data_IF_125324809445
#
_entry.id   IF_125324809445
#
_cell.length_a   1.000
_cell.length_b   1.000
_cell.length_c   1.000
_cell.angle_alpha   90.00
_cell.angle_beta   90.00
_cell.angle_gamma   90.00
#
_symmetry.space_group_name_H-M   'P 1'
#
loop_
_entity.id
_entity.type
_entity.pdbx_description
1 polymer ?
#
# COMPACT_ATOMS: atom_id res chain seq x y z
N UNK A 1 -4.75 -36.42 68.25
CA UNK A 1 -3.31 -36.03 68.39
C UNK A 1 -2.61 -36.63 67.56
N UNK A 2 -2.40 -36.66 65.83
CA UNK A 2 -1.02 -36.84 65.26
C UNK A 2 -0.85 -36.22 64.03
N UNK A 3 -0.28 -34.66 64.75
CA UNK A 3 0.55 -33.87 63.93
C UNK A 3 1.42 -34.68 62.63
N UNK A 4 1.10 -35.00 61.89
CA UNK A 4 1.83 -35.29 60.78
C UNK A 4 2.17 -34.36 59.70
N UNK A 5 2.46 -33.20 60.43
CA UNK A 5 3.96 -33.12 59.54
C UNK A 5 4.33 -32.24 58.62
N UNK A 6 4.40 -30.72 59.01
CA UNK A 6 4.37 -29.54 57.75
C UNK A 6 5.76 -29.71 56.99
N UNK A 7 6.39 -30.45 57.40
CA UNK A 7 8.02 -30.92 56.84
C UNK A 7 7.78 -30.89 55.93
N UNK A 8 7.01 -31.43 54.93
CA UNK A 8 7.29 -32.28 53.35
C UNK A 8 6.90 -30.64 53.00
N UNK A 9 6.10 -30.05 53.26
CA UNK A 9 5.83 -28.44 52.24
C UNK A 9 6.96 -27.58 52.54
N UNK A 10 7.82 -27.62 53.52
CA UNK A 10 8.60 -26.74 53.59
C UNK A 10 9.71 -27.28 52.78
N UNK A 11 10.41 -28.84 52.64
CA UNK A 11 11.17 -28.97 51.97
C UNK A 11 10.93 -28.94 49.89
N UNK A 12 9.63 -28.70 49.35
CA UNK A 12 9.70 -28.09 48.54
C UNK A 12 9.59 -26.54 47.91
N UNK A 13 9.39 -25.46 48.99
CA UNK A 13 9.62 -24.45 49.10
C UNK A 13 11.07 -24.39 49.46
N UNK A 14 12.02 -25.30 49.60
CA UNK A 14 12.88 -24.47 49.41
C UNK A 14 13.93 -25.17 48.20
N UNK A 15 13.32 -25.70 47.27
CA UNK A 15 13.83 -25.76 46.01
C UNK A 15 13.79 -24.57 44.89
N UNK A 16 12.61 -23.55 45.42
CA UNK A 16 12.40 -22.11 44.17
C UNK A 16 13.17 -21.01 45.22
N UNK A 17 13.90 -21.20 46.18
CA UNK A 17 14.93 -20.13 46.32
C UNK A 17 15.91 -20.14 45.70
N UNK A 18 16.54 -21.00 45.27
CA UNK A 18 18.31 -21.05 44.48
C UNK A 18 18.71 -21.00 43.40
N UNK A 19 17.42 -19.97 42.49
CA UNK A 19 17.77 -19.23 41.18
C UNK A 19 18.07 -17.68 41.76
N UNK A 20 18.07 -17.50 43.49
CA UNK A 20 18.11 -16.17 43.57
C UNK A 20 19.52 -16.16 44.43
N UNK A 21 20.59 -16.88 43.43
CA UNK A 21 22.03 -15.80 43.38
C UNK A 21 21.73 -15.09 42.46
N UNK A 22 22.45 -13.45 42.58
CA UNK A 22 22.69 -13.12 43.76
C UNK A 22 22.74 -11.82 44.26
N UNK A 23 23.19 -11.61 45.10
CA UNK A 23 22.92 -9.96 45.60
C UNK A 23 23.76 -8.66 44.72
N UNK A 24 23.02 -7.95 44.04
CA UNK A 24 23.69 -7.12 44.06
C UNK A 24 23.97 -6.07 44.72
N UNK A 25 25.64 -6.21 45.25
CA UNK A 25 26.52 -5.29 46.14
C UNK A 25 27.80 -5.58 46.27
N UNK A 26 28.54 -6.01 45.45
CA UNK A 26 30.11 -6.04 44.98
C UNK A 26 30.79 -6.27 43.93
N UNK A 27 31.73 -5.48 43.49
CA UNK A 27 32.64 -5.33 42.67
C UNK A 27 33.48 -6.62 42.46
N UNK A 28 33.59 -7.36 41.27
CA UNK A 28 34.16 -8.63 40.99
C UNK A 28 33.94 -10.13 41.42
N UNK A 29 33.36 -10.67 40.63
CA UNK A 29 33.15 -11.82 39.98
C UNK A 29 32.33 -11.63 38.50
N UNK A 30 32.88 -11.75 37.52
CA UNK A 30 32.27 -11.37 36.05
C UNK A 30 31.26 -10.35 35.69
N UNK A 31 31.64 -9.28 35.38
CA UNK A 31 31.06 -8.15 34.80
C UNK A 31 30.63 -8.60 33.24
N UNK A 32 29.07 -8.75 33.61
CA UNK A 32 28.34 -9.38 31.83
C UNK A 32 28.46 -7.66 31.32
N UNK A 33 28.96 -7.65 30.19
CA UNK A 33 28.71 -6.03 29.15
C UNK A 33 27.42 -6.50 28.48
N UNK A 34 26.55 -5.45 28.86
CA UNK A 34 25.22 -5.16 28.55
C UNK A 34 24.64 -5.16 27.27
N UNK A 35 25.73 -5.08 26.24
CA UNK A 35 25.64 -4.37 24.63
C UNK A 35 26.53 -4.48 23.54
N UNK A 36 26.99 -6.13 24.54
CA UNK A 36 28.26 -6.71 22.91
C UNK A 36 27.43 -8.04 22.65
N UNK A 37 26.76 -8.00 22.77
CA UNK A 37 25.78 -9.65 21.82
C UNK A 37 26.61 -11.31 23.13
N UNK A 38 27.16 -11.19 23.82
CA UNK A 38 27.82 -11.89 24.38
C UNK A 38 27.47 -12.21 25.91
N UNK A 39 27.32 -13.53 26.39
CA UNK A 39 27.41 -14.34 27.71
C UNK A 39 28.80 -14.23 28.11
N UNK A 40 29.03 -13.18 28.97
CA UNK A 40 30.17 -12.67 29.55
C UNK A 40 30.69 -13.07 31.15
N UNK A 41 29.22 -13.51 31.63
CA UNK A 41 29.60 -14.23 32.52
C UNK A 41 29.03 -15.45 32.99
N UNK A 42 28.80 -15.85 31.78
CA UNK A 42 28.88 -17.83 31.78
C UNK A 42 27.40 -18.32 31.72
N UNK A 43 26.51 -17.47 32.52
CA UNK A 43 25.19 -18.04 33.00
C UNK A 43 23.87 -18.38 32.15
N UNK A 44 24.13 -18.59 30.83
CA UNK A 44 23.77 -18.48 29.26
C UNK A 44 22.64 -17.56 29.35
N UNK A 45 22.52 -16.03 29.71
CA UNK A 45 21.97 -14.91 29.03
C UNK A 45 22.67 -14.19 28.76
N UNK A 46 22.48 -12.96 27.92
CA UNK A 46 23.25 -12.16 27.16
C UNK A 46 22.65 -11.11 26.84
N UNK A 47 23.60 -10.19 27.64
CA UNK A 47 23.06 -8.68 27.24
C UNK A 47 21.57 -8.36 28.36
N UNK A 48 20.44 -7.53 27.85
CA UNK A 48 19.72 -7.54 28.45
C UNK A 48 18.57 -8.30 28.55
N UNK A 49 18.65 -9.55 28.31
CA UNK A 49 18.08 -10.76 28.67
C UNK A 49 18.68 -11.36 29.78
N UNK A 50 19.75 -10.94 30.42
CA UNK A 50 20.73 -11.07 31.41
C UNK A 50 19.84 -10.11 32.54
N UNK A 51 19.63 -10.96 33.90
CA UNK A 51 19.00 -10.61 35.04
C UNK A 51 19.85 -9.46 35.87
N UNK A 52 21.01 -9.77 35.71
CA UNK A 52 22.59 -8.46 36.06
C UNK A 52 22.40 -7.44 35.48
N UNK A 53 22.03 -7.26 34.30
CA UNK A 53 22.14 -6.16 33.09
C UNK A 53 20.53 -5.08 33.51
N UNK A 54 19.56 -5.33 34.43
CA UNK A 54 18.42 -5.12 34.73
C UNK A 54 18.82 -3.51 34.84
N UNK A 55 19.53 -3.07 36.22
CA UNK A 55 20.18 -2.09 36.35
C UNK A 55 21.37 -1.26 35.67
N UNK A 56 21.44 -1.62 34.85
CA UNK A 56 22.22 -0.98 33.58
C UNK A 56 21.99 0.36 32.72
N UNK A 57 22.59 1.18 32.58
CA UNK A 57 22.45 2.17 31.58
C UNK A 57 21.71 1.66 29.98
N UNK A 58 22.63 0.61 29.60
CA UNK A 58 22.09 0.13 28.25
C UNK A 58 20.79 -0.25 28.35
N UNK A 59 20.12 -0.88 28.96
CA UNK A 59 19.08 -1.02 29.45
C UNK A 59 17.96 -0.52 30.05
N UNK A 60 18.27 0.89 30.13
CA UNK A 60 17.44 1.83 31.20
C UNK A 60 16.88 3.03 30.39
N UNK A 61 17.37 3.13 29.08
CA UNK A 61 16.89 4.66 28.41
C UNK A 61 15.90 3.83 27.65
N UNK A 62 14.55 5.02 28.00
CA UNK A 62 13.35 4.92 27.19
C UNK A 62 13.28 3.57 26.29
N UNK A 63 12.69 2.74 26.98
CA UNK A 63 12.02 1.77 26.28
C UNK A 63 10.49 2.29 25.86
N UNK A 64 10.41 2.30 24.58
CA UNK A 64 9.42 2.39 24.10
C UNK A 64 9.62 0.76 22.97
N UNK A 65 10.09 -0.07 23.47
CA UNK A 65 10.08 -1.19 22.64
C UNK A 65 11.64 -2.42 22.33
N UNK A 66 12.83 -1.91 23.20
CA UNK A 66 14.18 -2.50 23.53
C UNK A 66 14.15 -3.78 23.28
N UNK A 67 14.03 -4.40 22.83
CA UNK A 67 16.13 -4.88 22.38
C UNK A 67 16.83 -5.91 20.83
N UNK A 68 17.24 -5.56 20.24
CA UNK A 68 18.61 -4.98 19.95
C UNK A 68 19.60 -4.89 18.50
N UNK A 69 19.07 -3.40 18.33
CA UNK A 69 20.01 -2.71 17.77
C UNK A 69 20.22 -1.59 18.07
N UNK A 70 21.28 -0.60 18.17
CA UNK A 70 21.61 0.85 17.79
C UNK A 70 22.79 0.58 17.63
N UNK A 71 23.59 -0.71 16.56
CA UNK A 71 24.36 -0.28 15.86
C UNK A 71 24.32 -0.92 14.38
N UNK A 72 23.01 -0.81 13.95
CA UNK A 72 22.18 -1.70 12.73
C UNK A 72 21.06 -1.29 12.76
N UNK A 73 20.66 -0.29 12.31
CA UNK A 73 19.58 0.21 12.03
C UNK A 73 18.66 -0.82 11.19
N UNK A 74 16.82 -0.75 11.37
CA UNK A 74 16.43 -1.22 10.39
C UNK A 74 16.47 -0.48 9.44
N UNK A 75 16.52 -0.44 7.92
CA UNK A 75 16.36 0.33 6.67
C UNK A 75 15.02 -0.22 6.02
N UNK A 76 13.82 0.79 6.08
CA UNK A 76 12.90 0.58 6.27
C UNK A 76 11.88 0.35 4.68
N UNK A 77 12.71 0.05 3.77
CA UNK A 77 12.46 0.12 2.37
C UNK A 77 12.87 -0.85 1.38
N UNK A 78 13.40 -1.79 2.01
CA UNK A 78 14.85 -3.16 1.56
C UNK A 78 14.42 -4.13 1.52
N UNK A 79 13.00 -4.33 2.05
CA UNK A 79 12.88 -6.30 2.41
C UNK A 79 13.42 -6.69 2.97
N UNK A 80 14.06 -6.69 3.74
CA UNK A 80 14.87 -6.99 4.63
C UNK A 80 15.21 -6.53 6.00
N UNK A 81 15.07 -7.73 6.72
CA UNK A 81 15.15 -7.67 8.22
C UNK A 81 16.41 -7.36 8.64
N UNK A 82 16.79 -6.03 8.49
CA UNK A 82 17.99 -5.63 8.77
C UNK A 82 18.86 -5.79 10.05
N UNK A 83 17.59 -5.32 10.95
CA UNK A 83 18.26 -5.34 12.53
C UNK A 83 18.01 -6.40 13.06
N UNK A 84 17.23 -7.67 12.49
CA UNK A 84 17.50 -8.71 13.03
C UNK A 84 16.56 -9.61 13.93
N UNK A 85 15.51 -8.87 14.44
CA UNK A 85 14.23 -8.79 15.11
C UNK A 85 13.07 -9.72 14.35
N UNK A 86 13.52 -10.25 13.52
CA UNK A 86 12.06 -11.06 12.40
C UNK A 86 10.97 -9.91 11.79
N UNK A 87 10.87 -8.48 11.76
CA UNK A 87 10.04 -7.68 11.27
C UNK A 87 11.06 -7.18 10.00
N UNK A 88 10.04 -6.83 8.98
CA UNK A 88 10.92 -6.28 7.83
C UNK A 88 9.69 -5.05 7.19
N UNK A 89 11.13 -4.12 7.35
CA UNK A 89 10.47 -2.43 6.78
C UNK A 89 9.16 -2.23 7.53
N UNK A 90 8.26 -1.67 6.95
CA UNK A 90 6.41 -1.22 7.59
C UNK A 90 6.36 -2.31 8.37
N UNK A 91 6.58 -3.56 8.89
CA UNK A 91 6.11 -4.24 9.36
C UNK A 91 6.71 -4.42 10.98
N UNK A 92 8.01 -3.57 10.49
CA UNK A 92 8.66 -3.39 12.10
C UNK A 92 8.52 -2.17 12.50
N UNK A 93 8.06 -1.85 13.83
CA UNK A 93 7.69 -0.88 14.80
C UNK A 93 8.80 0.25 15.02
N UNK A 94 10.07 -0.20 14.31
CA UNK A 94 11.21 0.87 14.07
C UNK A 94 11.16 1.55 12.82
N UNK A 95 10.25 0.96 12.12
CA UNK A 95 10.17 1.75 11.26
C UNK A 95 8.37 3.04 10.79
N UNK A 96 7.60 2.99 12.31
CA UNK A 96 6.30 3.63 12.49
C UNK A 96 6.51 5.04 12.51
N UNK A 97 7.86 5.43 12.03
CA UNK A 97 8.06 6.99 12.11
C UNK A 97 9.03 7.36 11.22
N UNK A 98 9.39 6.06 9.88
CA UNK A 98 10.18 6.93 8.77
C UNK A 98 9.54 6.74 7.89
N UNK A 99 10.13 8.09 6.96
CA UNK A 99 9.39 8.52 5.92
C UNK A 99 8.87 7.33 4.49
N UNK A 100 9.71 6.02 4.55
CA UNK A 100 9.53 5.00 3.65
C UNK A 100 8.31 4.31 4.24
N UNK A 101 7.45 4.58 5.50
CA UNK A 101 6.73 4.08 6.26
C UNK A 101 5.49 5.08 6.71
N UNK A 102 5.69 6.55 6.37
CA UNK A 102 5.11 7.26 6.64
C UNK A 102 4.74 8.73 5.67
N UNK A 103 5.35 8.18 4.40
CA UNK A 103 5.11 8.84 2.98
C UNK A 103 3.62 9.39 2.72
N UNK A 104 3.34 10.48 2.18
CA UNK A 104 2.35 10.73 1.42
C UNK A 104 2.33 9.90 0.10
N UNK A 105 2.08 8.96 -0.15
CA UNK A 105 1.73 8.22 -1.68
C UNK A 105 1.64 9.26 -3.02
N UNK A 106 1.82 9.79 -3.99
CA UNK A 106 1.91 9.92 -4.96
C UNK A 106 1.18 9.67 -6.02
N UNK A 107 -0.17 9.36 -5.78
CA UNK A 107 -0.61 8.93 -6.52
C UNK A 107 -1.21 8.47 -8.13
N UNK A 108 0.06 9.36 -8.77
CA UNK A 108 -0.19 9.62 -10.19
C UNK A 108 1.06 9.59 -11.21
N UNK A 109 1.78 8.29 -9.83
CA UNK A 109 3.29 8.90 -10.84
C UNK A 109 4.16 7.41 -10.97
N UNK A 110 3.37 6.01 -10.72
CA UNK A 110 3.84 4.85 -11.35
C UNK A 110 5.06 4.42 -10.33
N UNK A 111 5.11 4.50 -9.03
CA UNK A 111 6.14 4.70 -8.20
C UNK A 111 5.50 4.41 -6.61
N UNK A 112 5.91 3.31 -6.33
CA UNK A 112 5.53 3.22 -4.52
C UNK A 112 6.67 4.30 -4.13
N UNK A 113 5.51 5.04 -3.77
CA UNK A 113 6.68 6.83 -2.81
C UNK A 113 6.68 6.89 -1.71
N UNK A 114 5.51 5.69 -0.60
CA UNK A 114 5.64 5.28 0.55
C UNK A 114 6.10 4.03 0.89
N UNK A 115 7.19 3.33 0.42
CA UNK A 115 7.37 2.09 0.18
C UNK A 115 6.64 0.86 0.76
N UNK A 116 5.44 1.19 0.65
CA UNK A 116 4.59 -0.19 1.42
C UNK A 116 3.87 -1.51 0.28
N UNK A 117 4.61 -1.01 -0.60
CA UNK A 117 4.17 -2.15 -2.24
C UNK A 117 3.20 -2.07 -3.00
N UNK A 118 2.34 -1.06 -2.33
CA UNK A 118 1.20 -0.56 -3.57
C UNK A 118 1.72 0.63 -4.41
N UNK A 119 1.13 1.06 -5.44
CA UNK A 119 1.40 2.29 -6.11
C UNK A 119 0.17 2.72 -6.92
N UNK A 120 0.44 4.12 -6.68
CA UNK A 120 -0.51 4.64 -7.38
C UNK A 120 -2.02 4.44 -6.53
N UNK A 121 -3.20 4.12 -7.63
CA UNK A 121 -4.69 4.18 -7.01
C UNK A 121 -4.76 2.11 -6.53
N UNK A 122 -3.51 1.40 -6.84
CA UNK A 122 -3.67 0.13 -6.14
C UNK A 122 -3.54 0.42 -4.32
N UNK A 123 -3.00 1.80 -4.20
CA UNK A 123 -2.36 2.14 -2.93
C UNK A 123 -3.32 2.01 -1.91
N UNK A 124 -4.30 2.33 -0.98
CA UNK A 124 -4.53 2.40 0.11
C UNK A 124 -4.59 3.45 0.76
N UNK A 125 -3.85 4.28 0.58
CA UNK A 125 -3.13 5.85 1.17
C UNK A 125 -4.02 6.78 -0.26
N UNK A 126 -4.08 6.36 -1.22
CA UNK A 126 -4.75 7.01 -2.32
C UNK A 126 -6.40 6.33 -2.61
N UNK A 127 -7.00 5.90 -1.65
CA UNK A 127 -8.33 5.54 -1.61
C UNK A 127 -9.69 6.82 -2.07
N UNK A 128 -8.86 7.81 -1.00
CA UNK A 128 -9.82 9.20 -1.87
C UNK A 128 -9.24 10.30 -2.31
N UNK A 129 -7.66 9.76 -2.76
CA UNK A 129 -7.24 10.45 -4.18
C UNK A 129 -7.98 11.23 -5.12
N UNK A 130 -8.03 12.51 -5.34
CA UNK A 130 -8.57 12.91 -6.85
C UNK A 130 -8.29 12.13 -8.24
N UNK A 131 -6.98 11.17 -8.45
CA UNK A 131 -6.17 10.61 -9.36
C UNK A 131 -7.37 8.91 -9.20
N UNK A 132 -7.59 8.82 -8.01
CA UNK A 132 -8.08 7.40 -7.63
C UNK A 132 -9.76 7.24 -7.31
N UNK A 133 -9.60 8.40 -7.59
CA UNK A 133 -11.59 8.54 -6.96
C UNK A 133 -12.01 9.50 -8.23
N UNK A 134 -12.35 8.60 -9.21
CA UNK A 134 -13.36 8.64 -10.57
C UNK A 134 -14.30 9.86 -9.82
N UNK A 135 -13.85 11.16 -10.09
CA UNK A 135 -15.22 12.03 -9.89
C UNK A 135 -15.98 12.35 -11.27
N UNK A 136 -17.33 12.29 -11.47
CA UNK A 136 -17.68 12.07 -12.81
C UNK A 136 -17.34 13.18 -13.71
N UNK A 137 -17.11 12.89 -14.57
CA UNK A 137 -15.84 13.54 -15.89
C UNK A 137 -17.33 14.45 -16.15
N UNK A 138 -16.36 16.06 -15.93
CA UNK A 138 -17.50 17.34 -17.08
C UNK A 138 -17.03 17.11 -18.57
N UNK A 139 -17.96 16.05 -19.21
CA UNK A 139 -17.60 16.01 -20.40
C UNK A 139 -17.99 17.05 -21.60
N UNK A 140 -18.00 18.66 -21.19
CA UNK A 140 -17.74 19.76 -21.80
C UNK A 140 -16.97 20.58 -21.71
N UNK A 141 -15.63 20.51 -20.31
CA UNK A 141 -15.10 21.55 -19.93
C UNK A 141 -13.35 22.02 -20.35
N UNK A 142 -13.07 20.59 -21.11
CA UNK A 142 -12.06 20.95 -21.61
C UNK A 142 -10.96 20.59 -20.58
N UNK A 143 -11.26 20.19 -19.20
CA UNK A 143 -10.10 19.41 -18.31
C UNK A 143 -10.57 18.17 -17.92
N UNK A 144 -9.60 17.27 -17.76
CA UNK A 144 -9.53 15.94 -17.13
C UNK A 144 -9.86 16.17 -15.92
N UNK A 145 -11.22 15.61 -15.45
CA UNK A 145 -11.99 15.91 -13.73
C UNK A 145 -11.88 15.09 -12.82
N UNK A 146 -11.89 13.66 -13.50
CA UNK A 146 -12.03 12.14 -12.94
C UNK A 146 -9.75 12.09 -12.85
N UNK A 147 -9.25 12.57 -13.23
CA UNK A 147 -7.94 12.27 -13.35
C UNK A 147 -7.55 10.77 -14.02
N UNK A 148 -8.18 11.02 -14.79
CA UNK A 148 -7.62 9.09 -15.80
C UNK A 148 -6.85 9.19 -17.26
N UNK A 149 -6.86 10.80 -17.32
CA UNK A 149 -5.59 11.29 -18.71
C UNK A 149 -6.48 11.40 -19.85
N UNK A 150 -7.75 11.56 -19.67
CA UNK A 150 -8.61 11.74 -21.23
C UNK A 150 -9.40 12.74 -20.71
N UNK A 151 -10.24 13.46 -21.75
CA UNK A 151 -10.66 14.72 -21.63
C UNK A 151 -11.78 14.68 -22.21
N UNK A 152 -12.99 15.54 -21.78
CA UNK A 152 -14.17 15.67 -22.35
C UNK A 152 -14.83 13.97 -23.80
N UNK A 153 -14.81 14.24 -24.58
CA UNK A 153 -15.73 13.02 -25.30
C UNK A 153 -14.66 12.06 -25.54
N UNK A 154 -13.39 12.61 -25.24
CA UNK A 154 -11.92 10.96 -25.56
C UNK A 154 -11.79 10.45 -24.05
N UNK A 155 -13.01 10.89 -22.87
CA UNK A 155 -12.75 10.14 -21.80
C UNK A 155 -14.24 8.84 -21.59
N UNK A 156 -14.00 7.85 -21.67
CA UNK A 156 -14.71 6.65 -21.40
C UNK A 156 -16.12 6.76 -20.72
N UNK A 157 -15.75 7.69 -19.66
CA UNK A 157 -16.77 8.01 -18.87
C UNK A 157 -17.97 9.16 -19.48
N UNK A 158 -17.73 9.64 -20.70
CA UNK A 158 -18.17 10.49 -21.30
C UNK A 158 -19.20 9.77 -22.41
N UNK A 159 -18.82 8.64 -22.74
CA UNK A 159 -19.30 7.68 -23.67
C UNK A 159 -21.37 8.16 -23.64
N UNK A 160 -22.13 8.28 -22.97
CA UNK A 160 -23.28 8.18 -22.97
C UNK A 160 -23.43 9.40 -22.53
N UNK A 161 -23.01 10.60 -22.64
CA UNK A 161 -22.89 12.21 -22.34
C UNK A 161 -22.94 12.88 -23.31
N UNK A 162 -25.12 13.51 -23.69
CA UNK A 162 -25.17 13.86 -24.94
C UNK A 162 -24.47 14.74 -25.85
N UNK A 163 -23.05 15.40 -25.28
CA UNK A 163 -22.93 16.33 -26.56
C UNK A 163 -21.39 15.28 -27.09
N UNK A 164 -21.17 13.93 -26.57
CA UNK A 164 -20.47 13.31 -27.02
C UNK A 164 -20.71 11.87 -27.90
N UNK A 165 -22.19 11.88 -27.34
CA UNK A 165 -23.20 10.76 -27.96
C UNK A 165 -22.97 11.63 -29.06
N UNK A 166 -22.75 11.05 -30.62
CA UNK A 166 -23.08 11.34 -31.34
C UNK A 166 -24.87 11.72 -31.58
N UNK A 167 -24.47 13.01 -31.97
CA UNK A 167 -26.04 13.43 -31.90
C UNK A 167 -26.70 12.90 -33.16
N UNK A 168 -27.77 12.33 -33.33
CA UNK A 168 -28.14 11.49 -33.99
C UNK A 168 -28.39 12.20 -35.87
N UNK A 169 -27.63 11.48 -36.54
CA UNK A 169 -27.75 12.37 -37.93
C UNK A 169 -28.79 12.21 -38.74
N UNK A 170 -29.11 13.94 -39.18
CA UNK A 170 -29.83 13.98 -40.07
C UNK A 170 -29.71 13.62 -41.42
N UNK A 171 -29.80 11.99 -41.95
CA UNK A 171 -29.25 12.03 -43.32
C UNK A 171 -29.73 11.77 -44.68
N UNK A 172 -30.13 13.44 -44.78
CA UNK A 172 -31.02 14.09 -46.22
C UNK A 172 -30.16 15.72 -46.16
N UNK A 173 -29.30 16.06 -45.34
CA UNK A 173 -29.32 17.32 -45.48
C UNK A 173 -27.90 17.93 -45.80
N UNK A 174 -26.58 17.47 -45.88
CA UNK A 174 -25.42 17.56 -46.48
C UNK A 174 -24.37 18.14 -45.53
N UNK A 175 -24.42 17.90 -44.28
CA UNK A 175 -23.60 17.95 -43.13
C UNK A 175 -23.69 17.43 -42.17
N UNK A 176 -21.95 17.22 -41.63
CA UNK A 176 -22.05 15.70 -40.70
C UNK A 176 -22.74 16.55 -39.29
N UNK A 177 -23.93 16.16 -39.29
CA UNK A 177 -24.80 16.74 -37.53
C UNK A 177 -24.10 15.96 -36.43
N UNK A 178 -23.40 14.60 -36.81
CA UNK A 178 -23.19 13.85 -35.53
C UNK A 178 -21.51 14.08 -34.99
N UNK A 179 -20.46 14.53 -36.09
CA UNK A 179 -19.19 14.98 -35.88
C UNK A 179 -18.21 14.11 -35.85
N UNK A 180 -19.02 12.39 -36.84
CA UNK A 180 -18.07 11.35 -36.87
C UNK A 180 -16.97 11.78 -38.39
N UNK A 181 -17.75 12.53 -38.63
CA UNK A 181 -16.48 13.12 -40.58
C UNK A 181 -17.23 12.27 -41.61
N UNK A 182 -18.32 11.07 -41.57
CA UNK A 182 -19.33 11.14 -42.25
C UNK A 182 -20.03 11.84 -42.14
N UNK A 183 -21.02 11.98 -43.32
CA UNK A 183 -22.15 12.70 -43.71
C UNK A 183 -23.23 11.55 -44.93
N UNK A 184 -24.36 12.00 -44.10
CA UNK A 184 -25.89 11.94 -45.18
C UNK A 184 -25.71 9.99 -45.04
N UNK A 185 -25.81 9.71 -46.23
CA UNK A 185 -25.71 8.24 -46.48
C UNK A 185 -24.53 7.53 -46.62
N UNK A 186 -23.07 8.33 -46.14
CA UNK A 186 -22.15 7.74 -46.15
C UNK A 186 -21.97 7.00 -44.57
N UNK A 187 -22.55 8.01 -43.85
CA UNK A 187 -22.82 7.64 -42.27
C UNK A 187 -23.02 6.37 -42.23
N UNK A 188 -22.41 5.91 -40.84
CA UNK A 188 -23.54 4.66 -39.96
C UNK A 188 -24.26 4.63 -39.71
N UNK A 189 -24.48 5.61 -38.90
CA UNK A 189 -25.98 5.98 -38.53
C UNK A 189 -26.97 5.63 -39.36
N UNK A 190 -26.91 6.15 -40.33
CA UNK A 190 -27.88 6.52 -41.53
C UNK A 190 -28.32 4.95 -41.97
N UNK A 191 -27.76 4.06 -41.99
CA UNK A 191 -28.36 2.35 -42.38
C UNK A 191 -28.98 2.12 -42.24
N UNK A 192 -30.05 2.32 -41.51
CA UNK A 192 -31.17 2.10 -41.25
C UNK A 192 -32.24 3.33 -41.48
N UNK A 193 -31.82 4.85 -42.28
CA UNK A 193 -32.63 5.79 -42.56
C UNK A 193 -33.34 5.40 -43.87
N UNK A 194 -34.79 5.88 -44.10
CA UNK A 194 -35.81 5.97 -44.95
C UNK A 194 -34.93 6.76 -45.99
N UNK A 195 -34.55 7.90 -45.77
CA UNK A 195 -33.49 8.95 -46.47
C UNK A 195 -32.72 8.52 -47.31
N UNK A 196 -31.90 7.17 -46.79
CA UNK A 196 -30.57 6.42 -47.44
C UNK A 196 -31.42 5.10 -48.05
N UNK A 197 -31.94 4.54 -49.07
CA UNK A 197 -32.39 3.57 -49.32
C UNK A 197 -31.30 2.72 -49.91
N UNK A 198 -31.28 1.34 -48.93
CA UNK A 198 -30.37 0.55 -49.35
C UNK A 198 -30.97 -0.28 -50.80
N UNK A 199 -30.80 0.78 -51.95
CA UNK A 199 -31.26 0.10 -53.62
C UNK A 199 -29.76 -1.02 -53.95
N UNK A 200 -29.78 -1.84 -53.33
CA UNK A 200 -28.57 -2.66 -53.83
C UNK A 200 -27.79 -2.27 -55.12
N UNK A 201 -27.09 -1.81 -55.18
CA UNK A 201 -26.24 -1.56 -56.21
C UNK A 201 -26.34 -2.77 -57.24
N UNK A 202 -26.97 -2.48 -58.69
CA UNK A 202 -26.99 -3.00 -59.60
C UNK A 202 -25.96 -2.95 -60.47
N UNK A 203 -24.51 -3.63 -60.17
CA UNK A 203 -23.80 -3.30 -60.73
C UNK A 203 -23.64 -3.80 -62.70
N UNK A 204 -24.32 -4.44 -62.90
CA UNK A 204 -24.67 -4.60 -64.50
C UNK A 204 -25.76 -3.62 -65.39
N UNK A 205 -25.90 -2.75 -64.84
CA UNK A 205 -26.72 -1.68 -65.49
C UNK A 205 -26.10 -0.88 -66.34
N UNK A 206 -24.71 -0.20 -66.05
CA UNK A 206 -24.20 1.00 -65.64
C UNK A 206 -24.30 2.46 -65.79
N UNK A 207 -25.66 2.09 -64.52
CA UNK A 207 -26.36 3.23 -63.99
C UNK A 207 -25.82 3.35 -62.62
N UNK A 208 -25.30 4.45 -61.87
CA UNK A 208 -25.36 4.94 -60.26
C UNK A 208 -26.46 5.01 -59.87
N UNK A 209 -26.51 3.65 -59.52
CA UNK A 209 -28.09 3.64 -58.24
C UNK A 209 -28.11 3.64 -57.03
N UNK A 210 -26.85 3.99 -56.31
CA UNK A 210 -26.52 4.18 -55.08
C UNK A 210 -26.06 5.89 -54.94
N UNK A 211 -26.11 6.59 -55.80
CA UNK A 211 -25.78 8.02 -55.57
C UNK A 211 -24.47 9.07 -56.36
#
# INVERSE_FOLDING_TARGET
MKIFSSLTILLFAFFLVTACDDNSSNNNSNDEICDNGTDDDGDSFADCDDQDCWASAACNTNNVNNLNNVSNPEVCDNQVDDDGDSFVDCDDLDCIADAACTGAEICNNETDDDGDTFVDCDDQDCLNHQFCNLTDEICNDSFDNDGDGDVDCEDADCADFPACSATQEICDNQTDDDGDGDIDCEDLDCIESPDCPTTLEICDNQTDDDG
#
